data_IF_148519857851
#
_entry.id   IF_148519857851
#
_cell.length_a   1.000
_cell.length_b   1.000
_cell.length_c   1.000
_cell.angle_alpha   90.00
_cell.angle_beta   90.00
_cell.angle_gamma   90.00
#
_symmetry.space_group_name_H-M   'P 1'
#
loop_
_entity.id
_entity.type
_entity.pdbx_description
1 polymer ?
#
# COMPACT_ATOMS: atom_id res chain seq x y z
N UNK A 1 17.42 -44.08 -17.11
CA UNK A 1 16.85 -44.67 -16.00
C UNK A 1 15.93 -43.30 -15.10
N UNK A 2 15.29 -43.08 -16.02
CA UNK A 2 13.92 -42.52 -16.55
C UNK A 2 12.84 -42.89 -14.95
N UNK A 3 11.92 -42.34 -14.37
CA UNK A 3 11.01 -42.26 -13.56
C UNK A 3 10.74 -40.68 -13.02
N UNK A 4 10.03 -39.82 -13.56
CA UNK A 4 8.37 -39.73 -13.29
C UNK A 4 7.66 -39.89 -11.99
N UNK A 5 6.63 -38.69 -12.15
CA UNK A 5 6.08 -37.39 -12.53
C UNK A 5 5.24 -37.56 -11.30
N UNK A 6 4.01 -36.50 -11.04
CA UNK A 6 2.80 -35.75 -11.07
C UNK A 6 2.38 -35.96 -9.45
N UNK A 7 1.52 -34.89 -9.20
CA UNK A 7 0.36 -34.24 -9.31
C UNK A 7 -0.74 -34.55 -8.44
N UNK A 8 -1.37 -33.60 -7.61
CA UNK A 8 -3.08 -33.57 -7.35
C UNK A 8 -3.29 -34.09 -5.94
N UNK A 9 -4.07 -33.25 -5.28
CA UNK A 9 -4.82 -33.30 -4.34
C UNK A 9 -4.35 -34.03 -2.77
N UNK A 10 -5.39 -33.03 -1.86
CA UNK A 10 -6.29 -32.53 -1.44
C UNK A 10 -6.21 -31.61 -0.12
N UNK A 11 -6.65 -30.11 0.20
CA UNK A 11 -6.70 -29.60 1.43
C UNK A 11 -8.08 -30.39 2.43
N UNK A 12 -7.67 -30.78 3.42
CA UNK A 12 -8.56 -31.33 4.29
C UNK A 12 -8.01 -31.48 5.54
N UNK A 13 -7.48 -30.82 6.66
CA UNK A 13 -7.30 -31.57 7.80
C UNK A 13 -6.85 -30.30 9.04
N UNK A 14 -8.55 -30.10 10.11
CA UNK A 14 -8.16 -29.23 11.48
C UNK A 14 -8.21 -28.02 11.07
N UNK A 15 -9.08 -26.91 11.19
CA UNK A 15 -10.09 -27.08 12.34
C UNK A 15 -9.43 -27.53 13.75
N UNK A 16 -8.90 -26.53 14.44
CA UNK A 16 -9.36 -26.34 15.91
C UNK A 16 -8.43 -25.20 16.22
N UNK A 17 -8.98 -24.25 16.87
CA UNK A 17 -7.93 -22.85 17.17
C UNK A 17 -8.06 -22.02 16.55
N UNK A 18 -8.98 -20.81 17.52
CA UNK A 18 -9.44 -19.27 17.20
C UNK A 18 -10.45 -18.69 16.13
N UNK A 19 -11.48 -19.02 16.46
CA UNK A 19 -12.81 -18.27 16.60
C UNK A 19 -13.30 -17.91 17.93
N UNK A 20 -12.35 -17.44 18.95
CA UNK A 20 -12.99 -16.69 20.62
C UNK A 20 -12.14 -15.50 20.52
N UNK A 21 -11.31 -14.93 19.58
CA UNK A 21 -10.96 -13.51 19.32
C UNK A 21 -11.61 -12.73 18.53
N UNK A 22 -12.50 -12.75 17.43
CA UNK A 22 -13.37 -12.20 16.49
C UNK A 22 -14.69 -12.30 17.31
N UNK A 23 -15.04 -11.64 18.18
CA UNK A 23 -16.21 -10.54 18.39
C UNK A 23 -16.48 -9.17 17.96
N UNK A 24 -17.21 -9.40 16.87
CA UNK A 24 -17.74 -7.97 16.05
C UNK A 24 -18.90 -7.58 17.23
N UNK A 25 -18.69 -6.58 17.85
CA UNK A 25 -20.27 -5.59 18.75
C UNK A 25 -20.22 -4.69 17.44
N UNK A 26 -21.26 -5.41 16.34
CA UNK A 26 -22.19 -4.42 15.77
C UNK A 26 -22.81 -5.18 14.84
N UNK A 27 -23.61 -5.68 15.08
CA UNK A 27 -25.42 -6.14 14.81
C UNK A 27 -26.27 -4.74 14.30
N UNK A 28 -26.13 -4.16 13.64
CA UNK A 28 -27.16 -3.12 12.95
C UNK A 28 -27.43 -3.61 11.44
N UNK A 29 -28.75 -4.50 11.18
CA UNK A 29 -29.25 -4.89 10.73
C UNK A 29 -29.38 -4.40 9.27
N UNK A 30 -29.20 -4.83 8.14
CA UNK A 30 -29.03 -4.98 7.45
C UNK A 30 -30.73 -4.55 7.13
N UNK A 31 -31.63 -3.85 6.25
CA UNK A 31 -32.82 -3.72 5.65
C UNK A 31 -32.48 -3.19 4.56
N UNK A 32 -33.29 -4.43 3.21
CA UNK A 32 -33.06 -3.54 2.12
C UNK A 32 -33.46 -2.13 1.89
N UNK A 33 -33.16 -1.79 0.69
CA UNK A 33 -33.53 -0.28 -0.34
C UNK A 33 -34.86 -1.25 -1.01
N UNK A 34 -35.92 -0.56 -0.67
CA UNK A 34 -37.18 -1.20 -1.20
C UNK A 34 -37.49 0.69 -2.00
N UNK A 35 -37.83 0.55 -3.60
CA UNK A 35 -38.47 1.35 -4.32
C UNK A 35 -39.60 1.45 -4.94
N UNK A 36 -40.33 2.44 -4.32
CA UNK A 36 -41.84 2.59 -4.68
C UNK A 36 -42.36 4.17 -4.57
N UNK A 37 -42.18 4.63 -5.72
CA UNK A 37 -43.51 5.54 -5.98
C UNK A 37 -44.54 6.22 -4.78
N UNK A 38 -45.29 6.93 -4.66
CA UNK A 38 -46.32 7.24 -3.65
C UNK A 38 -46.50 8.30 -3.01
N UNK A 39 -47.33 9.41 -3.52
CA UNK A 39 -47.47 10.41 -2.42
C UNK A 39 -48.51 10.38 -1.33
N UNK A 40 -48.69 11.10 -0.56
CA UNK A 40 -49.87 10.66 0.96
C UNK A 40 -49.32 11.49 2.13
N UNK A 41 -50.06 12.15 2.53
CA UNK A 41 -50.17 13.26 3.97
C UNK A 41 -50.30 12.04 4.99
N UNK A 42 -49.21 12.04 5.82
CA UNK A 42 -49.50 11.85 7.40
C UNK A 42 -48.97 12.90 8.45
N UNK A 43 -49.81 14.50 8.39
CA UNK A 43 -49.55 15.24 9.51
C UNK A 43 -50.16 14.16 10.82
N UNK A 44 -49.03 13.95 11.56
CA UNK A 44 -49.70 14.09 13.24
C UNK A 44 -48.58 13.73 14.27
N UNK A 45 -48.89 14.23 14.86
CA UNK A 45 -47.76 14.45 16.36
C UNK A 45 -47.20 16.10 16.42
N UNK A 46 -47.17 17.15 16.66
CA UNK A 46 -46.50 18.00 17.69
C UNK A 46 -46.28 17.03 18.93
N UNK A 47 -45.25 17.51 19.42
CA UNK A 47 -44.13 16.57 20.43
C UNK A 47 -42.96 17.49 20.70
N UNK A 48 -42.94 18.20 21.48
CA UNK A 48 -42.09 19.02 22.45
C UNK A 48 -40.91 18.76 22.37
N UNK A 49 -39.68 19.70 21.76
CA UNK A 49 -38.15 19.75 21.86
C UNK A 49 -37.67 19.35 23.56
N UNK A 50 -37.39 18.02 23.40
CA UNK A 50 -36.97 17.96 25.04
C UNK A 50 -35.54 17.71 24.56
N UNK A 51 -35.20 19.38 25.24
CA UNK A 51 -34.16 19.49 25.21
C UNK A 51 -32.78 18.71 26.04
N UNK A 52 -33.15 17.18 26.27
CA UNK A 52 -32.49 16.52 26.59
C UNK A 52 -32.06 15.29 25.82
N UNK A 53 -32.76 15.13 24.50
CA UNK A 53 -31.68 14.20 23.39
C UNK A 53 -31.02 14.68 22.53
N UNK A 54 -30.64 15.90 22.60
CA UNK A 54 -29.75 16.65 22.01
C UNK A 54 -28.36 16.21 21.99
N UNK A 55 -28.26 15.80 23.82
CA UNK A 55 -26.67 15.35 23.87
C UNK A 55 -26.33 13.72 23.38
N UNK A 56 -27.32 12.99 22.96
CA UNK A 56 -27.28 12.12 22.69
C UNK A 56 -26.13 11.69 20.56
N UNK A 57 -26.59 12.54 20.22
CA UNK A 57 -26.01 13.30 18.87
C UNK A 57 -25.09 13.94 19.00
N UNK A 58 -24.01 14.23 20.22
CA UNK A 58 -22.58 14.71 19.83
C UNK A 58 -21.76 13.39 19.40
N UNK A 59 -22.09 13.67 18.31
CA UNK A 59 -21.14 12.70 16.75
C UNK A 59 -19.87 12.64 17.29
N UNK A 60 -19.34 11.84 17.90
CA UNK A 60 -17.96 11.50 18.15
C UNK A 60 -17.03 12.35 16.93
N UNK A 61 -16.32 14.10 17.01
CA UNK A 61 -15.89 13.78 16.21
C UNK A 61 -14.70 13.45 15.82
N UNK A 62 -14.69 12.60 14.87
CA UNK A 62 -13.36 12.06 14.38
C UNK A 62 -12.33 12.38 13.59
N UNK A 63 -13.18 14.43 13.18
CA UNK A 63 -11.87 14.92 12.28
C UNK A 63 -10.48 14.71 12.57
N UNK A 64 -9.73 14.81 14.21
CA UNK A 64 -8.86 14.54 14.86
C UNK A 64 -8.35 13.60 14.78
N UNK A 65 -9.30 12.24 14.83
CA UNK A 65 -8.38 10.33 14.48
C UNK A 65 -7.99 10.43 12.82
N UNK A 66 -9.24 11.06 11.90
CA UNK A 66 -8.76 11.29 10.83
C UNK A 66 -7.53 11.56 9.92
N UNK A 67 -7.48 12.80 10.18
CA UNK A 67 -5.85 13.45 10.02
C UNK A 67 -4.97 12.72 10.20
N UNK A 68 -4.71 12.29 11.47
CA UNK A 68 -3.59 11.48 12.45
C UNK A 68 -3.44 10.20 11.14
N UNK A 69 -4.37 9.12 10.74
CA UNK A 69 -4.17 8.31 10.24
C UNK A 69 -3.65 8.47 8.64
N UNK A 70 -4.15 9.81 8.09
CA UNK A 70 -3.71 9.76 7.11
C UNK A 70 -2.26 10.46 7.06
N UNK A 71 -1.85 10.75 7.81
CA UNK A 71 -0.41 11.43 8.45
C UNK A 71 0.34 10.16 8.60
N UNK A 72 -0.21 9.49 9.63
CA UNK A 72 0.02 8.18 9.86
C UNK A 72 0.93 6.97 8.70
N UNK A 73 -0.15 6.81 7.81
CA UNK A 73 0.01 6.40 6.01
C UNK A 73 1.02 7.37 5.05
N UNK A 74 0.61 8.21 4.80
CA UNK A 74 1.72 8.86 4.37
C UNK A 74 3.02 8.59 4.85
N UNK A 75 3.74 8.52 5.99
CA UNK A 75 5.20 8.23 6.59
C UNK A 75 5.49 6.72 6.14
N UNK A 76 4.18 5.69 6.44
CA UNK A 76 4.26 4.46 6.03
C UNK A 76 4.96 4.10 4.66
N UNK A 77 3.92 4.74 3.99
CA UNK A 77 4.04 4.96 2.11
C UNK A 77 5.22 5.32 1.62
N UNK A 78 5.67 6.46 2.43
CA UNK A 78 6.70 6.95 1.85
C UNK A 78 8.31 6.34 1.87
N UNK A 79 7.53 5.92 3.46
CA UNK A 79 9.23 4.97 3.48
C UNK A 79 9.29 3.16 2.64
N UNK A 80 8.10 2.72 2.79
CA UNK A 80 7.54 1.75 1.62
C UNK A 80 7.96 2.04 0.51
N UNK A 81 7.99 3.01 -0.23
CA UNK A 81 8.10 3.51 -1.38
C UNK A 81 9.53 3.93 -1.16
N UNK A 82 10.15 3.91 -0.57
CA UNK A 82 12.25 4.13 -0.90
C UNK A 82 12.86 2.78 -1.06
N UNK A 83 12.46 1.95 -0.59
CA UNK A 83 12.45 0.01 -1.04
C UNK A 83 13.30 0.17 -2.31
N UNK A 84 12.32 0.79 -3.36
CA UNK A 84 13.00 0.85 -4.94
C UNK A 84 14.30 1.21 -4.96
N UNK A 85 15.15 1.92 -4.47
CA UNK A 85 16.45 2.68 -4.05
C UNK A 85 17.74 1.48 -3.76
N UNK A 86 17.23 0.34 -3.26
CA UNK A 86 18.08 -0.80 -3.14
C UNK A 86 17.97 -1.21 -4.69
N UNK A 87 16.93 -1.40 -5.26
CA UNK A 87 17.22 -1.91 -7.25
C UNK A 87 18.23 -1.00 -7.77
N UNK A 88 18.27 0.53 -7.93
CA UNK A 88 19.59 1.17 -8.32
C UNK A 88 20.59 1.03 -7.70
N UNK A 89 21.02 0.70 -6.20
CA UNK A 89 22.07 0.35 -5.39
C UNK A 89 22.54 -0.80 -5.81
N UNK A 90 22.07 -2.06 -5.96
CA UNK A 90 22.26 -3.12 -6.61
C UNK A 90 22.55 -3.00 -8.33
N UNK A 91 21.94 -2.49 -8.88
CA UNK A 91 22.39 -2.00 -10.49
C UNK A 91 23.62 -1.29 -10.63
N UNK A 92 23.86 -0.03 -9.79
CA UNK A 92 25.43 0.40 -9.60
C UNK A 92 26.53 -0.79 -9.23
N UNK A 93 25.95 -1.72 -8.23
CA UNK A 93 26.97 -2.71 -7.95
C UNK A 93 27.43 -3.42 -9.14
N UNK A 94 26.60 -3.72 -9.86
CA UNK A 94 26.70 -4.63 -11.14
C UNK A 94 27.57 -4.25 -12.02
N UNK A 95 26.84 -2.81 -12.36
CA UNK A 95 27.52 -2.22 -13.88
C UNK A 95 29.45 -2.19 -13.22
N UNK A 96 29.62 -1.21 -11.99
CA UNK A 96 31.22 -1.40 -11.67
C UNK A 96 31.82 -2.77 -11.58
N UNK A 97 30.65 -3.66 -10.83
CA UNK A 97 31.47 -4.87 -10.93
C UNK A 97 31.99 -5.43 -12.23
N UNK A 98 31.20 -5.42 -13.09
CA UNK A 98 31.15 -5.43 -14.98
C UNK A 98 32.22 -5.04 -15.48
N UNK A 99 32.21 -3.62 -14.42
CA UNK A 99 33.09 -3.12 -15.53
C UNK A 99 34.87 -3.12 -14.99
N UNK A 100 34.84 -3.74 -13.93
CA UNK A 100 36.32 -4.06 -13.17
C UNK A 100 36.80 -5.69 -14.00
N UNK A 101 35.59 -6.06 -14.10
CA UNK A 101 36.05 -7.24 -14.42
C UNK A 101 36.43 -7.48 -16.37
N UNK A 102 35.77 -6.09 -17.01
CA UNK A 102 35.78 -6.00 -18.02
C UNK A 102 37.39 -5.39 -18.31
N UNK A 103 37.63 -4.09 -17.79
CA UNK A 103 38.69 -3.84 -17.64
C UNK A 103 40.27 -4.38 -16.90
N UNK A 104 39.73 -5.65 -15.93
CA UNK A 104 40.98 -6.55 -16.10
C UNK A 104 41.51 -7.56 -17.30
N UNK A 105 40.33 -7.99 -18.34
CA UNK A 105 40.25 -8.75 -19.33
C UNK A 105 40.75 -7.93 -20.73
N UNK A 106 40.63 -6.47 -20.57
CA UNK A 106 41.31 -5.65 -22.00
C UNK A 106 41.23 -4.33 -21.64
N UNK A 107 42.35 -4.08 -20.66
CA UNK A 107 42.75 -2.47 -20.85
C UNK A 107 42.86 -1.95 -21.82
N UNK A 108 43.11 -1.82 -22.94
CA UNK A 108 43.58 -1.21 -24.16
C UNK A 108 41.71 -0.37 -23.87
N UNK A 109 41.04 -1.00 -23.73
CA UNK A 109 39.30 -0.18 -24.27
C UNK A 109 38.88 0.62 -23.41
N UNK A 110 39.43 0.51 -21.81
CA UNK A 110 39.19 1.70 -20.98
C UNK A 110 38.00 2.95 -21.00
N UNK A 111 38.62 3.73 -22.13
CA UNK A 111 38.00 5.23 -21.80
C UNK A 111 36.44 4.54 -22.68
N UNK A 112 36.34 3.45 -23.17
CA UNK A 112 35.03 3.40 -24.41
C UNK A 112 34.02 2.41 -22.94
N UNK A 113 34.27 1.71 -21.99
CA UNK A 113 34.69 0.85 -21.22
C UNK A 113 33.58 1.60 -19.88
N UNK A 114 34.55 2.51 -19.94
CA UNK A 114 34.00 4.03 -18.66
C UNK A 114 33.06 4.62 -19.09
N UNK A 115 32.92 5.03 -20.46
CA UNK A 115 31.82 5.68 -21.01
C UNK A 115 30.36 4.75 -20.65
N UNK A 116 30.64 3.77 -21.49
CA UNK A 116 29.35 2.71 -21.03
C UNK A 116 28.71 2.51 -19.37
N UNK A 117 29.86 2.25 -18.49
CA UNK A 117 29.30 2.55 -17.06
C UNK A 117 28.79 3.75 -16.43
N UNK A 118 29.46 4.62 -17.22
CA UNK A 118 29.03 6.05 -16.68
C UNK A 118 27.46 5.86 -17.02
N UNK A 119 26.81 5.83 -18.52
CA UNK A 119 25.89 5.61 -19.10
C UNK A 119 24.80 4.74 -17.85
N UNK A 120 25.53 3.52 -17.57
CA UNK A 120 24.89 2.44 -17.08
C UNK A 120 24.32 3.03 -15.68
N UNK A 121 25.50 3.52 -14.71
CA UNK A 121 25.15 4.31 -13.32
C UNK A 121 24.21 5.22 -13.73
N UNK A 122 24.29 6.21 -14.31
CA UNK A 122 23.41 7.40 -14.66
C UNK A 122 21.81 6.92 -14.91
N UNK A 123 21.48 5.74 -15.40
CA UNK A 123 20.49 5.33 -16.25
C UNK A 123 20.02 4.56 -14.70
N UNK A 124 20.26 3.98 -14.12
CA UNK A 124 20.32 3.52 -12.59
C UNK A 124 20.42 4.10 -11.41
N UNK A 125 20.77 5.47 -11.32
CA UNK A 125 20.46 6.29 -10.56
C UNK A 125 19.44 7.30 -10.94
N UNK A 126 18.71 7.22 -12.33
CA UNK A 126 17.51 7.84 -12.50
C UNK A 126 16.47 7.17 -12.30
N UNK A 127 16.86 5.88 -12.34
CA UNK A 127 15.34 5.13 -11.65
C UNK A 127 15.40 4.95 -10.17
N UNK A 128 16.36 5.27 -9.32
CA UNK A 128 16.75 5.72 -7.97
C UNK A 128 15.88 6.69 -7.07
N UNK A 129 16.35 7.61 -8.13
CA UNK A 129 16.07 9.14 -7.76
C UNK A 129 14.51 9.48 -8.77
N UNK A 130 14.11 8.82 -9.56
CA UNK A 130 12.53 8.39 -9.83
C UNK A 130 11.94 7.78 -8.47
N UNK A 131 12.39 6.58 -7.88
CA UNK A 131 12.11 6.14 -6.62
C UNK A 131 11.59 7.02 -5.40
N UNK A 132 13.34 7.79 -5.16
CA UNK A 132 13.10 8.94 -4.14
C UNK A 132 12.28 10.38 -4.35
N UNK A 133 11.62 10.65 -5.82
CA UNK A 133 10.35 11.40 -6.21
C UNK A 133 9.48 11.23 -5.63
N UNK A 134 8.85 9.96 -6.20
CA UNK A 134 7.72 9.54 -6.12
C UNK A 134 7.48 9.02 -4.17
N UNK A 135 8.37 9.18 -3.61
CA UNK A 135 8.82 8.87 -2.01
C UNK A 135 8.31 10.13 -1.20
N UNK A 136 8.82 11.62 -1.76
CA UNK A 136 8.90 12.94 -1.63
C UNK A 136 7.53 13.30 -1.97
N UNK A 137 6.88 12.61 -3.01
CA UNK A 137 5.81 13.47 -3.29
C UNK A 137 4.41 13.03 -2.50
N UNK A 138 4.65 11.65 -1.87
CA UNK A 138 3.90 11.14 -0.72
C UNK A 138 4.45 11.81 0.48
N UNK A 139 5.23 12.43 0.89
CA UNK A 139 5.74 12.82 1.83
C UNK A 139 5.04 14.17 2.22
N UNK A 140 5.44 14.73 1.03
CA UNK A 140 5.37 16.74 0.95
C UNK A 140 4.00 17.13 0.33
N UNK A 141 3.38 16.55 -0.82
CA UNK A 141 2.46 17.03 -1.74
C UNK A 141 1.38 16.14 -1.60
N UNK A 142 1.15 14.54 -1.48
CA UNK A 142 -0.51 14.25 -1.18
C UNK A 142 -0.77 14.21 0.27
#
# INVERSE_FOLDING_TARGET
MYACAKFVSTPSLIRAGSRALYRPISASVLSRPEVQTGEGNATLLSGAPNPFTQLALREFQTSAISRDIDTAAKFIGAGAATVGVAGSGAGIGTVFGSLIIGYARNPSLKQQLFSYAILGFALSEAMGLFCLMVAFLILFAM
#
